data_IF_687469099799
#
_entry.id   IF_687469099799
#
_cell.length_a   1.000
_cell.length_b   1.000
_cell.length_c   1.000
_cell.angle_alpha   90.00
_cell.angle_beta   90.00
_cell.angle_gamma   90.00
#
_symmetry.space_group_name_H-M   'P 1'
#
loop_
_entity.id
_entity.type
_entity.pdbx_description
1 polymer ?
#
# COMPACT_ATOMS: atom_id res chain seq x y z
N UNK A 1 -21.06 72.57 1.87
CA UNK A 1 -20.69 72.43 2.96
C UNK A 1 -20.42 70.49 3.04
N UNK A 2 -19.52 69.69 3.73
CA UNK A 2 -18.63 69.01 3.38
C UNK A 2 -19.66 68.07 4.64
N UNK A 3 -20.06 66.62 4.01
CA UNK A 3 -19.94 65.01 4.77
C UNK A 3 -19.45 63.75 3.95
N UNK A 4 -18.13 63.65 3.50
CA UNK A 4 -18.08 62.45 3.11
C UNK A 4 -18.76 61.48 4.45
N UNK A 5 -19.21 60.10 4.41
CA UNK A 5 -19.05 59.14 5.03
C UNK A 5 -18.26 58.35 4.66
N UNK A 6 -17.13 57.92 5.12
CA UNK A 6 -16.35 56.33 4.84
C UNK A 6 -16.82 55.67 5.70
N UNK A 7 -17.06 54.34 5.36
CA UNK A 7 -17.05 53.77 6.55
C UNK A 7 -16.85 51.88 5.88
N UNK A 8 -15.49 51.79 5.75
CA UNK A 8 -15.04 50.39 7.15
C UNK A 8 -15.58 49.31 6.54
N UNK A 9 -14.41 48.48 6.33
CA UNK A 9 -14.37 46.91 6.07
C UNK A 9 -14.90 46.81 7.42
N UNK A 10 -15.67 45.56 6.98
CA UNK A 10 -15.99 44.12 8.17
C UNK A 10 -17.04 43.38 6.93
N UNK A 11 -15.93 41.94 6.72
CA UNK A 11 -16.83 40.40 6.98
C UNK A 11 -15.40 39.75 6.68
N UNK A 12 -15.45 39.69 8.13
CA UNK A 12 -14.75 38.31 8.12
C UNK A 12 -15.03 37.12 7.78
N UNK A 13 -13.88 36.30 7.50
CA UNK A 13 -13.96 34.69 7.31
C UNK A 13 -14.58 33.69 8.33
N UNK A 14 -15.43 33.29 7.41
CA UNK A 14 -15.89 32.06 7.76
C UNK A 14 -15.47 30.93 7.35
N UNK A 15 -14.26 30.78 8.02
CA UNK A 15 -13.63 29.34 7.74
C UNK A 15 -14.28 28.32 8.35
N UNK A 16 -15.43 27.96 8.65
CA UNK A 16 -16.03 26.81 9.86
C UNK A 16 -15.03 25.66 10.10
N UNK A 17 -14.39 25.64 10.82
CA UNK A 17 -13.66 24.62 11.25
C UNK A 17 -14.06 23.69 10.67
N UNK A 18 -14.30 22.38 10.15
CA UNK A 18 -14.71 21.33 10.56
C UNK A 18 -13.29 20.61 10.32
N UNK A 19 -13.10 19.58 11.68
CA UNK A 19 -12.18 18.86 12.18
C UNK A 19 -12.75 17.68 11.58
N UNK A 20 -12.44 17.24 9.76
CA UNK A 20 -12.72 15.73 9.65
C UNK A 20 -11.20 15.11 9.93
N UNK A 21 -11.81 14.34 10.73
CA UNK A 21 -11.06 13.26 11.04
C UNK A 21 -10.37 12.39 10.16
N UNK A 22 -9.31 12.80 9.23
CA UNK A 22 -9.05 12.37 8.36
C UNK A 22 -8.57 10.80 8.92
N UNK A 23 -9.82 9.86 8.67
CA UNK A 23 -9.39 8.53 8.73
C UNK A 23 -8.70 8.06 7.19
N UNK A 24 -8.40 6.78 7.19
CA UNK A 24 -7.62 6.02 6.39
C UNK A 24 -8.80 5.99 5.23
N UNK A 25 -8.52 5.82 4.37
CA UNK A 25 -9.59 5.66 3.23
C UNK A 25 -8.86 3.92 2.70
N UNK A 26 -9.72 3.48 2.21
CA UNK A 26 -8.94 2.61 0.74
C UNK A 26 -8.12 2.74 -0.11
N UNK A 27 -7.48 2.52 -0.18
CA UNK A 27 -6.53 2.53 -1.25
C UNK A 27 -7.07 2.11 -2.99
N UNK A 28 -7.84 1.35 -2.65
CA UNK A 28 -8.53 0.40 -3.80
C UNK A 28 -7.22 -0.02 -4.74
N UNK A 29 -6.09 -0.65 -4.26
CA UNK A 29 -5.51 -1.02 -5.27
C UNK A 29 -5.76 -1.89 -6.29
N UNK A 30 -4.89 -1.65 -7.20
CA UNK A 30 -5.23 -2.43 -8.89
C UNK A 30 -3.98 -3.24 -8.72
N UNK A 31 -3.61 -4.23 -8.54
CA UNK A 31 -2.68 -5.33 -8.15
C UNK A 31 -2.16 -5.59 -10.03
N UNK A 32 -0.66 -6.01 -10.00
CA UNK A 32 -0.66 -6.76 -11.47
C UNK A 32 -0.93 -8.13 -11.26
N UNK A 33 -1.63 -8.70 -12.32
CA UNK A 33 -1.38 -10.25 -12.18
C UNK A 33 -0.51 -11.03 -11.60
N UNK A 34 1.14 -10.51 -12.12
CA UNK A 34 2.09 -10.82 -12.26
C UNK A 34 3.25 -9.84 -11.59
N UNK A 35 4.04 -9.32 -11.50
CA UNK A 35 4.44 -10.71 -10.33
C UNK A 35 3.83 -10.70 -8.47
N UNK A 36 3.06 -11.85 -8.23
CA UNK A 36 2.41 -12.22 -7.43
C UNK A 36 3.41 -13.12 -6.53
N UNK A 37 2.83 -12.60 -4.89
CA UNK A 37 3.26 -13.45 -3.67
C UNK A 37 2.33 -14.03 -3.04
N UNK A 38 1.42 -15.06 -3.20
CA UNK A 38 0.58 -15.45 -2.05
C UNK A 38 1.38 -16.35 -0.93
N UNK A 39 0.77 -15.22 0.43
CA UNK A 39 0.91 -15.41 2.07
C UNK A 39 -0.17 -16.07 2.75
N UNK A 40 0.03 -17.14 3.39
CA UNK A 40 -0.99 -17.53 3.97
C UNK A 40 -0.39 -18.37 5.94
N UNK A 41 -1.73 -18.29 6.40
CA UNK A 41 -1.22 -18.69 7.96
C UNK A 41 -0.81 -17.83 8.10
N UNK A 42 -0.92 -16.61 8.40
CA UNK A 42 -0.78 -15.10 9.20
C UNK A 42 -1.18 -14.71 10.07
N UNK A 43 -0.55 -14.90 11.42
CA UNK A 43 -0.88 -13.94 12.59
C UNK A 43 -0.94 -12.45 12.32
N UNK A 44 -2.08 -12.22 12.75
CA UNK A 44 -2.27 -10.54 12.52
C UNK A 44 -2.75 -10.62 14.04
N UNK A 45 -1.60 -9.34 14.63
CA UNK A 45 -2.07 -8.84 15.60
C UNK A 45 -1.71 -6.89 15.87
N UNK A 46 -2.80 -6.12 16.29
CA UNK A 46 -2.22 -4.75 16.31
C UNK A 46 -2.79 -4.48 18.27
N UNK A 47 -1.56 -3.56 18.34
CA UNK A 47 -1.85 -3.49 19.95
C UNK A 47 -1.29 -2.16 20.36
N UNK A 48 -1.51 -1.24 20.49
CA UNK A 48 -0.47 0.13 21.11
C UNK A 48 0.03 1.25 20.20
N UNK A 49 -0.57 1.16 18.94
CA UNK A 49 -0.50 1.56 17.47
C UNK A 49 0.65 0.47 16.96
N UNK A 50 1.12 -0.51 16.80
CA UNK A 50 2.01 -1.10 16.49
C UNK A 50 0.40 -2.40 15.23
N UNK A 51 0.80 -2.81 14.30
CA UNK A 51 0.44 -4.26 13.62
C UNK A 51 1.57 -4.74 13.62
N UNK A 52 1.64 -5.89 13.64
CA UNK A 52 2.20 -6.97 12.90
C UNK A 52 1.46 -7.83 12.51
N UNK A 53 2.09 -8.44 11.41
CA UNK A 53 1.56 -9.76 10.63
C UNK A 53 2.89 -10.29 9.98
N UNK A 54 2.64 -11.38 10.63
CA UNK A 54 3.51 -12.42 10.55
C UNK A 54 2.97 -14.25 10.07
N UNK A 55 3.59 -14.54 8.99
CA UNK A 55 2.93 -16.00 8.18
C UNK A 55 4.30 -16.56 7.63
N UNK A 56 3.59 -17.22 6.07
CA UNK A 56 4.46 -17.90 5.43
C UNK A 56 3.99 -17.24 3.93
N UNK A 57 5.01 -17.66 3.48
CA UNK A 57 5.14 -16.94 1.67
C UNK A 57 5.36 -17.63 1.18
N UNK A 58 4.02 -18.92 0.28
CA UNK A 58 3.80 -20.34 -0.30
C UNK A 58 3.96 -20.30 -1.27
N UNK A 59 3.81 -19.69 -2.61
CA UNK A 59 4.08 -19.76 -3.79
C UNK A 59 4.24 -18.02 -4.53
N UNK A 60 5.27 -18.59 -5.46
CA UNK A 60 5.27 -16.96 -6.47
C UNK A 60 5.32 -17.28 -7.89
N UNK A 61 4.50 -16.29 -8.08
CA UNK A 61 4.20 -16.56 -9.77
C UNK A 61 4.72 -15.33 -10.43
N UNK A 62 5.57 -15.58 -11.45
CA UNK A 62 6.34 -14.51 -11.68
C UNK A 62 6.37 -14.37 -13.57
N UNK A 63 5.15 -15.20 -14.03
CA UNK A 63 4.63 -15.31 -15.38
C UNK A 63 3.01 -15.37 -15.41
N UNK A 64 2.25 -14.86 -16.09
CA UNK A 64 0.61 -15.48 -16.60
C UNK A 64 0.57 -16.66 -17.51
N UNK A 65 1.92 -16.87 -17.93
CA UNK A 65 2.23 -18.10 -18.87
C UNK A 65 2.91 -19.63 -18.08
N UNK A 66 3.61 -19.41 -16.94
CA UNK A 66 4.38 -20.21 -15.96
C UNK A 66 3.36 -20.41 -15.34
N UNK A 67 3.66 -22.02 -14.26
CA UNK A 67 2.72 -22.31 -12.97
C UNK A 67 3.12 -21.17 -12.07
N UNK A 68 2.92 -21.09 -10.93
CA UNK A 68 2.98 -20.51 -9.70
C UNK A 68 4.32 -21.52 -9.09
N UNK A 69 5.36 -21.13 -8.74
CA UNK A 69 6.69 -22.11 -8.12
C UNK A 69 6.38 -22.06 -6.30
N UNK A 70 6.37 -22.72 -5.60
CA UNK A 70 6.42 -22.86 -4.59
C UNK A 70 7.87 -22.08 -3.61
N UNK A 71 7.59 -21.44 -2.55
CA UNK A 71 8.16 -20.82 -2.02
C UNK A 71 8.64 -21.54 -0.68
N UNK A 72 10.03 -22.62 -0.54
CA UNK A 72 10.11 -23.39 0.09
C UNK A 72 11.01 -22.68 1.48
N UNK A 73 10.09 -22.74 2.85
CA UNK A 73 10.82 -22.01 3.49
C UNK A 73 10.50 -20.59 3.65
N UNK A 74 9.26 -20.49 3.09
CA UNK A 74 9.06 -19.44 2.89
C UNK A 74 8.46 -18.84 4.07
N UNK A 75 8.88 -17.00 4.60
CA UNK A 75 8.35 -16.46 5.73
C UNK A 75 8.44 -15.23 5.21
N UNK A 76 6.60 -14.39 5.86
CA UNK A 76 6.50 -13.33 5.61
C UNK A 76 6.31 -12.24 6.86
N UNK A 77 6.93 -11.16 6.51
CA UNK A 77 7.07 -10.36 7.76
C UNK A 77 6.32 -8.82 7.25
N UNK A 78 5.67 -8.56 8.26
CA UNK A 78 5.05 -7.24 8.01
C UNK A 78 5.07 -6.59 9.12
N UNK A 79 5.22 -5.25 9.22
CA UNK A 79 5.28 -4.58 10.87
C UNK A 79 5.09 -3.19 10.07
N UNK A 80 3.74 -2.44 10.95
CA UNK A 80 3.26 -1.17 11.00
C UNK A 80 2.81 -0.22 11.92
N UNK A 81 3.56 0.73 11.70
CA UNK A 81 2.64 2.20 13.16
C UNK A 81 1.67 2.61 12.77
N UNK A 82 0.55 2.25 12.88
CA UNK A 82 -0.86 3.12 12.61
C UNK A 82 -1.36 3.48 13.66
N UNK A 83 -1.78 4.93 13.94
CA UNK A 83 -2.04 5.50 15.04
C UNK A 83 -3.63 5.36 15.09
N UNK A 84 -4.39 5.72 15.87
CA UNK A 84 -5.62 5.63 16.78
C UNK A 84 -6.56 6.00 15.51
N UNK A 85 -5.87 6.94 14.74
CA UNK A 85 -7.09 7.57 13.61
C UNK A 85 -6.93 6.68 12.20
N UNK A 86 -6.05 5.52 12.39
CA UNK A 86 -5.74 4.84 11.20
C UNK A 86 -4.60 5.37 10.23
N UNK A 87 -4.10 6.38 10.48
CA UNK A 87 -2.93 6.87 9.43
C UNK A 87 -1.51 6.26 9.83
N UNK A 88 -1.11 6.06 9.02
CA UNK A 88 0.35 5.19 9.04
C UNK A 88 1.69 6.18 8.80
N UNK A 89 2.38 5.84 10.07
CA UNK A 89 3.85 6.48 10.78
C UNK A 89 4.99 5.85 9.98
N UNK A 90 4.55 4.80 9.66
CA UNK A 90 5.94 4.15 9.21
C UNK A 90 5.59 2.10 9.08
N UNK A 91 6.77 1.57 8.58
CA UNK A 91 6.27 0.38 8.54
C UNK A 91 7.19 -0.33 7.93
N UNK A 92 7.69 -1.63 7.70
CA UNK A 92 7.90 -2.63 6.58
C UNK A 92 7.54 -3.75 6.20
N UNK A 93 7.73 -4.31 4.92
CA UNK A 93 8.20 -5.50 4.27
C UNK A 93 9.02 -6.12 4.44
N UNK A 94 9.27 -7.86 4.61
CA UNK A 94 10.44 -8.84 4.26
C UNK A 94 9.57 -10.02 4.01
N UNK A 95 9.77 -10.49 3.08
CA UNK A 95 9.60 -12.14 2.57
C UNK A 95 11.11 -12.47 2.21
N UNK A 96 11.24 -13.42 2.61
CA UNK A 96 12.13 -14.31 2.55
C UNK A 96 11.48 -15.85 2.40
N UNK A 97 12.67 -17.05 1.41
CA UNK A 97 12.49 -18.11 1.10
C UNK A 97 13.66 -18.71 0.51
N UNK A 98 13.09 -19.77 -0.45
CA UNK A 98 13.57 -20.31 -1.80
C UNK A 98 12.87 -20.35 -2.89
N UNK A 99 13.46 -20.67 -4.15
CA UNK A 99 12.44 -20.74 -5.08
C UNK A 99 13.25 -21.22 -6.12
N UNK A 100 12.97 -22.94 -6.49
CA UNK A 100 13.71 -23.56 -7.44
C UNK A 100 14.98 -23.33 -6.87
N UNK A 101 16.29 -23.17 -7.78
CA UNK A 101 17.88 -22.96 -7.41
C UNK A 101 17.78 -21.79 -8.04
N UNK A 102 16.99 -20.80 -8.53
CA UNK A 102 17.05 -19.52 -8.80
C UNK A 102 17.27 -18.62 -7.85
N UNK A 103 15.98 -18.50 -6.71
CA UNK A 103 16.18 -17.62 -5.67
C UNK A 103 16.15 -17.82 -4.15
N UNK A 104 16.91 -17.66 -3.74
CA UNK A 104 16.87 -18.14 -2.00
C UNK A 104 17.41 -16.87 -1.14
N UNK A 105 16.79 -17.08 0.16
CA UNK A 105 17.30 -16.04 1.37
C UNK A 105 16.24 -14.47 1.56
N UNK A 106 16.80 -13.98 1.27
CA UNK A 106 15.98 -12.81 1.25
C UNK A 106 15.06 -12.29 -0.27
N UNK A 107 13.91 -12.78 -0.75
CA UNK A 107 13.35 -12.71 -1.83
C UNK A 107 12.61 -11.37 -2.05
N UNK A 108 11.92 -10.57 -0.88
CA UNK A 108 12.03 -9.28 -1.82
C UNK A 108 11.52 -8.34 0.06
N UNK A 109 12.07 -6.65 0.12
CA UNK A 109 11.85 -6.14 1.22
C UNK A 109 11.90 -4.45 0.59
N UNK A 110 10.56 -4.05 1.61
CA UNK A 110 9.97 -2.61 1.20
C UNK A 110 9.80 -2.16 2.18
N UNK A 111 9.62 -0.89 2.40
CA UNK A 111 9.23 0.33 3.40
C UNK A 111 7.65 0.86 2.71
N UNK A 112 6.99 0.86 4.23
CA UNK A 112 5.75 0.57 3.56
C UNK A 112 5.43 2.35 3.88
N UNK A 113 4.68 2.94 2.09
CA UNK A 113 4.36 4.00 2.02
C UNK A 113 3.01 4.79 2.03
N UNK A 114 2.23 3.59 2.28
CA UNK A 114 0.22 4.10 2.61
C UNK A 114 0.07 2.84 3.04
N UNK A 115 -1.25 2.86 4.06
CA UNK A 115 -2.31 2.28 4.59
C UNK A 115 -4.06 2.92 4.20
N UNK A 116 -4.77 1.76 3.76
CA UNK A 116 -5.94 2.11 3.85
C UNK A 116 -6.16 0.95 4.25
N UNK A 117 -7.71 0.92 4.92
CA UNK A 117 -9.29 0.19 5.24
C UNK A 117 -10.55 0.48 4.78
N UNK A 118 -10.91 -0.26 4.70
CA UNK A 118 -12.76 -0.11 4.64
C UNK A 118 -13.17 0.10 6.26
N UNK A 119 -13.57 1.74 6.30
CA UNK A 119 -14.83 2.00 7.77
C UNK A 119 -16.09 1.01 7.65
N UNK A 120 -16.46 0.44 6.85
CA UNK A 120 -17.67 0.16 6.85
C UNK A 120 -17.69 -1.00 7.71
N UNK A 121 -18.65 -2.22 7.90
CA UNK A 121 -18.19 -3.23 9.31
C UNK A 121 -17.36 -4.31 9.10
N UNK A 122 -17.42 -4.62 7.87
CA UNK A 122 -16.26 -5.67 7.69
C UNK A 122 -14.96 -5.61 7.56
N UNK A 123 -14.55 -3.82 7.60
CA UNK A 123 -13.32 -3.78 8.07
C UNK A 123 -12.15 -4.04 7.33
N UNK A 124 -12.40 -5.05 6.66
CA UNK A 124 -10.91 -5.81 5.86
C UNK A 124 -11.18 -5.79 4.16
N UNK A 125 -10.21 -5.71 3.28
CA UNK A 125 -9.40 -5.94 3.99
C UNK A 125 -8.43 -4.75 4.02
N UNK A 126 -6.99 -5.11 4.54
CA UNK A 126 -6.50 -3.88 4.88
C UNK A 126 -5.42 -3.88 3.68
N UNK A 127 -5.07 -2.82 3.11
CA UNK A 127 -4.27 -2.22 2.09
C UNK A 127 -3.00 -1.52 2.89
N UNK A 128 -1.99 -1.83 2.18
CA UNK A 128 -0.53 -1.23 2.24
C UNK A 128 0.45 -0.92 0.74
N UNK A 129 0.83 -0.08 0.45
CA UNK A 129 1.87 0.68 -0.28
C UNK A 129 2.81 0.39 -0.06
N UNK A 130 4.08 -0.14 -0.55
CA UNK A 130 5.16 0.29 0.06
C UNK A 130 6.37 0.35 -1.48
N UNK A 131 7.38 0.90 -1.18
CA UNK A 131 8.56 1.48 -1.98
C UNK A 131 9.51 -0.18 -1.89
N UNK A 132 10.08 -0.66 -3.10
CA UNK A 132 10.81 -1.48 -2.44
C UNK A 132 12.26 -1.19 -2.61
N UNK A 133 12.89 -1.84 -1.71
CA UNK A 133 14.14 -1.85 -1.16
C UNK A 133 15.49 -2.81 -1.14
N UNK A 134 15.17 -3.92 -1.85
CA UNK A 134 15.45 -4.72 -1.97
C UNK A 134 15.28 -6.47 -2.16
N UNK A 135 16.00 -7.08 -2.29
CA UNK A 135 15.52 -8.64 -2.49
C UNK A 135 15.44 -8.84 -3.88
N UNK A 136 16.31 -10.49 -3.91
CA UNK A 136 16.18 -11.11 -5.20
C UNK A 136 14.90 -10.38 -6.29
N UNK A 137 14.01 -10.90 -5.85
CA UNK A 137 12.66 -10.52 -6.86
C UNK A 137 12.05 -8.91 -7.32
N UNK A 138 12.96 -8.07 -6.43
CA UNK A 138 13.24 -6.46 -6.64
C UNK A 138 12.48 -6.23 -7.97
N UNK A 139 13.65 -6.24 -8.86
CA UNK A 139 13.85 -6.05 -10.42
C UNK A 139 12.38 -6.51 -11.04
N UNK A 140 11.23 -7.40 -10.19
CA UNK A 140 10.21 -8.14 -11.27
C UNK A 140 9.34 -7.22 -10.40
N UNK A 141 8.72 -6.61 -9.21
CA UNK A 141 8.41 -5.98 -8.56
C UNK A 141 8.49 -4.13 -9.00
N UNK A 142 9.23 -4.42 -9.74
CA UNK A 142 9.32 -2.65 -9.76
C UNK A 142 9.72 -1.77 -8.99
N UNK A 143 9.09 -0.62 -8.77
CA UNK A 143 9.74 0.56 -7.73
C UNK A 143 8.56 0.61 -6.45
N UNK A 144 7.51 0.30 -6.85
CA UNK A 144 6.34 0.30 -5.81
C UNK A 144 5.50 -1.42 -5.71
N UNK A 145 4.75 -1.84 -4.78
CA UNK A 145 4.36 -2.74 -4.83
C UNK A 145 3.05 -2.93 -3.52
N UNK A 146 2.71 -3.57 -3.78
CA UNK A 146 0.69 -3.30 -2.87
C UNK A 146 1.33 -4.65 -1.87
N UNK A 147 -0.04 -4.72 -1.08
CA UNK A 147 -0.31 -5.89 -0.27
C UNK A 147 -1.94 -5.49 0.21
N UNK A 148 -2.22 -6.59 -0.08
CA UNK A 148 -3.88 -6.73 0.48
C UNK A 148 -3.94 -7.97 1.61
N UNK A 149 -3.75 -7.75 2.11
CA UNK A 149 -4.10 -8.52 3.89
C UNK A 149 -5.36 -8.37 4.11
N UNK A 150 -5.92 -9.88 3.77
CA UNK A 150 -7.09 -10.38 4.34
C UNK A 150 -7.56 -11.24 5.80
N UNK A 151 -8.63 -11.37 6.09
CA UNK A 151 -9.17 -11.98 7.45
C UNK A 151 -8.08 -11.37 8.55
N UNK A 152 -7.90 -10.42 8.92
CA UNK A 152 -6.71 -9.87 9.51
C UNK A 152 -7.32 -9.83 11.01
N UNK A 153 -8.66 -9.92 11.05
CA UNK A 153 -9.13 -9.72 12.58
C UNK A 153 -9.85 -8.42 12.77
N UNK A 154 -9.78 -7.26 11.90
CA UNK A 154 -9.63 -5.99 12.10
C UNK A 154 -11.41 -5.69 11.64
N UNK A 155 -11.86 -5.01 12.99
CA UNK A 155 -13.49 -4.46 12.71
C UNK A 155 -13.72 -3.20 12.57
N UNK A 156 -12.97 -2.50 11.97
CA UNK A 156 -12.71 -0.85 11.70
C UNK A 156 -12.83 -0.28 13.15
N UNK A 157 -12.24 -0.61 13.92
CA UNK A 157 -11.30 -0.01 15.27
C UNK A 157 -9.94 -0.41 15.50
N UNK A 158 -9.16 0.76 15.86
CA UNK A 158 -7.83 0.47 15.99
C UNK A 158 -7.17 0.86 17.50
N UNK A 159 -8.54 -0.34 18.03
CA UNK A 159 -8.21 -0.31 19.92
C UNK A 159 -7.25 -1.71 20.25
N UNK A 160 -7.49 -2.60 19.79
CA UNK A 160 -6.91 -4.22 19.83
C UNK A 160 -7.78 -5.31 18.86
N UNK A 161 -6.43 -5.66 17.71
CA UNK A 161 -7.24 -6.96 17.05
C UNK A 161 -6.58 -8.21 17.04
N UNK A 162 -6.55 -8.96 16.70
CA UNK A 162 -5.88 -10.21 16.41
C UNK A 162 -6.82 -11.53 15.51
N UNK A 163 -5.67 -11.97 14.64
CA UNK A 163 -6.67 -13.29 14.16
C UNK A 163 -4.94 -14.14 13.74
N UNK A 164 -5.47 -15.38 13.96
CA UNK A 164 -4.83 -16.41 13.30
C UNK A 164 -4.80 -17.21 11.88
N UNK A 165 -5.88 -16.52 11.16
CA UNK A 165 -5.93 -16.68 9.81
C UNK A 165 -5.81 -16.32 8.69
N UNK A 166 -4.92 -14.57 9.34
CA UNK A 166 -4.70 -14.25 8.00
C UNK A 166 -4.35 -14.26 6.49
N UNK A 167 -4.73 -13.77 5.51
CA UNK A 167 -4.01 -14.42 4.05
C UNK A 167 -3.89 -13.28 3.72
N UNK A 168 -2.57 -12.55 2.72
CA UNK A 168 -2.04 -11.84 1.96
C UNK A 168 -1.92 -11.93 0.04
N UNK A 169 -1.91 -11.65 -0.76
CA UNK A 169 -1.42 -11.25 -1.93
C UNK A 169 -0.13 -10.02 -1.63
N UNK A 170 0.65 -9.86 -2.19
CA UNK A 170 2.48 -9.06 -2.20
C UNK A 170 2.34 -9.23 -3.98
N UNK A 171 2.20 -8.34 -4.75
CA UNK A 171 2.21 -8.09 -5.88
C UNK A 171 2.13 -6.35 -6.88
N UNK A 172 2.83 -6.80 -7.77
CA UNK A 172 3.36 -5.32 -8.23
C UNK A 172 2.22 -4.60 -8.36
N UNK A 173 2.42 -3.01 -8.55
CA UNK A 173 1.36 -2.12 -8.70
C UNK A 173 1.76 -1.75 -10.39
N UNK A 174 1.22 -1.85 -11.10
CA UNK A 174 0.73 -1.13 -12.62
C UNK A 174 0.86 0.29 -12.91
N UNK A 175 2.05 0.73 -13.63
CA UNK A 175 2.02 2.24 -13.26
C UNK A 175 1.12 2.85 -14.31
N UNK A 176 0.40 3.62 -14.00
CA UNK A 176 -0.87 3.86 -14.61
C UNK A 176 -0.61 4.41 -15.94
N UNK A 177 -1.12 3.90 -17.42
CA UNK A 177 -1.47 3.55 -18.42
C UNK A 177 -1.05 5.74 -18.80
N UNK A 178 -1.89 6.44 -17.92
CA UNK A 178 -1.64 8.04 -18.02
C UNK A 178 -0.13 8.85 -18.20
N UNK A 179 0.54 7.90 -17.88
CA UNK A 179 1.82 7.75 -17.57
C UNK A 179 2.86 7.95 -18.78
N UNK A 180 2.13 6.97 -19.47
CA UNK A 180 2.90 6.07 -21.12
C UNK A 180 2.01 7.65 -21.43
N UNK A 181 0.96 7.95 -21.35
CA UNK A 181 0.40 8.53 -22.84
C UNK A 181 0.91 10.26 -22.26
N UNK A 182 1.47 10.81 -21.11
CA UNK A 182 1.40 12.00 -20.76
C UNK A 182 3.45 11.70 -21.66
N UNK A 183 4.27 10.94 -21.33
CA UNK A 183 5.73 10.85 -21.86
C UNK A 183 5.72 10.58 -23.45
N UNK A 184 4.48 9.85 -23.95
CA UNK A 184 4.45 9.68 -25.87
C UNK A 184 4.06 10.82 -26.35
N UNK A 185 2.66 11.97 -25.11
CA UNK A 185 2.56 13.37 -25.47
C UNK A 185 3.60 14.54 -25.99
N UNK A 186 4.61 14.37 -24.82
CA UNK A 186 5.72 15.20 -24.47
C UNK A 186 6.68 14.85 -25.54
N UNK A 187 7.21 13.80 -26.01
CA UNK A 187 7.78 13.26 -26.62
C UNK A 187 7.40 13.80 -28.18
N UNK A 188 5.68 13.86 -28.52
CA UNK A 188 5.62 14.35 -30.02
C UNK A 188 5.36 15.76 -29.73
N UNK A 189 5.50 16.35 -28.50
CA UNK A 189 5.61 18.02 -28.71
C UNK A 189 6.67 18.34 -29.36
N UNK A 190 7.90 17.65 -28.54
CA UNK A 190 9.04 18.38 -29.19
C UNK A 190 9.07 17.61 -30.48
N UNK A 191 8.74 17.00 -31.24
CA UNK A 191 8.77 16.94 -33.11
C UNK A 191 8.11 17.80 -33.68
N UNK A 192 7.64 18.98 -33.13
CA UNK A 192 6.82 19.83 -33.94
C UNK A 192 7.78 21.39 -34.01
N UNK A 193 9.34 21.30 -33.60
CA UNK A 193 9.84 22.40 -33.62
C UNK A 193 10.65 22.51 -34.62
N UNK A 194 10.86 21.93 -35.59
CA UNK A 194 11.56 21.85 -36.95
C UNK A 194 11.00 22.52 -37.81
N UNK A 195 9.85 22.89 -38.42
CA UNK A 195 9.48 23.89 -39.67
C UNK A 195 9.11 24.77 -40.06
#
# INVERSE_FOLDING_TARGET
>A
MVRKLSFSAFWATILLAFSINAHGAPLALTMADTPDIAVGFITVEYAGGSLSANGFALSFDGSDTDPALDIVNGLFTLNAQIDSAGNLASGSLVVSGTIGSQYSGTLLTGDLTAFGFNDNPAGDPLEFLFSVTGGELASLYGAVGGIILASSGFSGSFTHFSSTSGTADVAAIPVPAAVWLMLTALAGLSGFRNR
#
